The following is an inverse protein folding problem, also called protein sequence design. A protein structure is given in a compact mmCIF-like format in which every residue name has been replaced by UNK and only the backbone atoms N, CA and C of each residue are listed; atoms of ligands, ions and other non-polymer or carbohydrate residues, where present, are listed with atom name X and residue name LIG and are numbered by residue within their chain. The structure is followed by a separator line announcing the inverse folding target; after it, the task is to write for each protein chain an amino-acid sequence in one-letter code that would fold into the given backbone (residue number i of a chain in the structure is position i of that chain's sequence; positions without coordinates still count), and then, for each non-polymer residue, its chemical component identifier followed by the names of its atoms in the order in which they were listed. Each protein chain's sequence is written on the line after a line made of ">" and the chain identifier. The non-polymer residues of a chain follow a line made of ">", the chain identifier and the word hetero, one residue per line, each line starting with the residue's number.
data_IF_974039307024
#
_entry.id   IF_974039307024
#
_cell.length_a   1.000
_cell.length_b   1.000
_cell.length_c   1.000
_cell.angle_alpha   90.00
_cell.angle_beta   90.00
_cell.angle_gamma   90.00
#
_symmetry.space_group_name_H-M   'P 1'
#
loop_
_entity.id
_entity.type
_entity.pdbx_description
1 polymer ?
#
# COMPACT_ATOMS: atom_id res chain seq x y z
N UNK A 1 -15.43 3.45 7.16
CA UNK A 1 -14.28 3.75 7.83
C UNK A 1 -14.09 4.69 8.94
N UNK A 2 -13.25 5.05 9.86
CA UNK A 2 -13.41 5.42 11.16
C UNK A 2 -11.97 6.50 10.54
N UNK A 3 -12.25 7.96 11.47
CA UNK A 3 -11.33 8.47 11.26
C UNK A 3 -9.78 7.85 11.94
N UNK A 4 -10.31 6.76 12.63
CA UNK A 4 -8.75 6.21 12.80
C UNK A 4 -8.41 5.56 11.61
N UNK A 5 -9.32 4.69 11.32
CA UNK A 5 -8.97 3.88 9.96
C UNK A 5 -7.85 4.93 8.77
N UNK A 6 -8.27 6.03 8.84
CA UNK A 6 -8.09 6.97 7.66
C UNK A 6 -6.97 7.42 8.16
N UNK A 7 -6.90 8.07 9.42
CA UNK A 7 -5.04 8.37 9.72
C UNK A 7 -4.10 7.26 9.80
N UNK A 8 -4.73 5.84 10.01
CA UNK A 8 -3.75 4.90 9.48
C UNK A 8 -3.29 4.48 7.99
N UNK A 9 -3.95 4.71 7.20
CA UNK A 9 -3.63 5.13 5.90
C UNK A 9 -2.55 6.30 5.56
N UNK A 10 -3.22 7.39 6.18
CA UNK A 10 -2.21 8.61 5.92
C UNK A 10 -0.66 8.42 6.60
N UNK A 11 -0.54 7.58 7.13
CA UNK A 11 0.47 7.45 8.24
C UNK A 11 1.30 6.56 7.21
N UNK A 12 0.29 5.24 7.10
CA UNK A 12 1.26 4.36 5.77
C UNK A 12 2.03 5.19 4.56
N UNK A 13 0.95 5.58 4.26
CA UNK A 13 1.19 7.12 2.55
C UNK A 13 2.69 7.60 2.76
N UNK A 14 2.86 8.11 4.22
CA UNK A 14 3.65 9.48 4.60
C UNK A 14 5.07 9.04 4.70
N UNK A 15 5.98 7.77 4.05
CA UNK A 15 6.88 7.47 3.87
C UNK A 15 6.93 7.34 2.29
N UNK A 16 8.50 7.74 1.94
CA UNK A 16 9.11 8.29 0.74
C UNK A 16 8.54 6.47 -0.16
N UNK A 17 9.23 5.66 -0.31
CA UNK A 17 9.22 3.79 -0.28
C UNK A 17 7.63 3.53 -0.40
N UNK A 18 6.93 3.57 0.62
CA UNK A 18 5.76 3.23 0.61
C UNK A 18 4.70 3.82 -0.72
N UNK A 19 4.91 5.38 -0.61
CA UNK A 19 4.00 5.89 -1.25
C UNK A 19 4.48 5.54 -2.89
N UNK A 20 5.93 5.50 -3.06
CA UNK A 20 6.26 4.83 -4.42
C UNK A 20 5.67 3.17 -4.51
N UNK A 21 5.68 2.77 -3.89
CA UNK A 21 5.11 1.21 -3.85
C UNK A 21 3.42 0.90 -4.19
N UNK A 22 2.72 1.90 -3.39
CA UNK A 22 1.46 2.07 -4.19
C UNK A 22 1.19 2.54 -5.39
N UNK A 23 2.30 3.55 -5.58
CA UNK A 23 2.10 4.39 -6.98
C UNK A 23 2.16 2.67 -8.36
N UNK A 24 3.37 2.01 -8.38
CA UNK A 24 3.48 0.81 -8.55
C UNK A 24 2.74 0.31 -8.82
N UNK A 25 1.91 -0.95 -8.07
CA UNK A 25 1.06 -1.18 -7.36
C UNK A 25 -0.61 -0.70 -7.76
N UNK A 26 -1.02 0.62 -8.59
CA UNK A 26 -1.96 1.37 -9.44
C UNK A 26 -1.79 1.17 -10.65
N UNK A 27 -0.49 0.11 -11.19
CA UNK A 27 -0.63 -0.39 -12.71
C UNK A 27 -0.95 -1.56 -12.78
N UNK A 28 -1.22 -2.63 -11.07
CA UNK A 28 -2.03 -3.64 -11.48
C UNK A 28 -0.96 -4.21 -10.48
N UNK A 29 -1.52 -6.23 -9.89
CA UNK A 29 -0.44 -6.73 -9.31
C UNK A 29 0.73 -6.76 -9.15
N UNK A 30 1.57 -6.52 -8.47
CA UNK A 30 3.75 -7.04 -8.58
C UNK A 30 3.50 -8.33 -7.56
N UNK A 31 4.88 -8.87 -8.06
CA UNK A 31 5.12 -9.98 -6.89
C UNK A 31 6.27 -9.01 -6.44
N UNK A 32 6.51 -9.28 -4.77
CA UNK A 32 7.88 -9.14 -4.17
C UNK A 32 9.24 -8.83 -4.70
N UNK A 33 9.24 -9.77 -5.97
CA UNK A 33 10.77 -10.06 -6.30
C UNK A 33 10.78 -8.59 -7.11
N UNK A 34 9.78 -8.24 -7.95
CA UNK A 34 9.64 -6.89 -8.99
C UNK A 34 9.19 -5.85 -8.08
N UNK A 35 9.08 -5.70 -6.84
CA UNK A 35 8.93 -4.30 -5.71
C UNK A 35 10.75 -4.09 -5.28
N UNK A 36 10.98 -5.61 -5.26
CA UNK A 36 12.26 -5.30 -4.76
C UNK A 36 13.54 -4.85 -5.30
N UNK A 37 12.98 -5.03 -6.92
CA UNK A 37 14.19 -4.72 -8.05
C UNK A 37 13.96 -2.96 -8.26
N UNK A 38 13.29 -2.68 -7.79
CA UNK A 38 12.84 -1.09 -8.65
C UNK A 38 13.06 -0.45 -7.07
N UNK A 39 13.77 -0.59 -5.93
CA UNK A 39 14.09 0.02 -4.49
C UNK A 39 15.70 -0.59 -4.39
N UNK A 40 16.33 0.17 -4.05
CA UNK A 40 18.09 -0.17 -2.93
C UNK A 40 17.72 -0.14 -1.77
N UNK A 41 16.88 -1.54 -1.32
CA UNK A 41 16.58 -1.78 -0.05
C UNK A 41 16.71 -3.41 -0.19
N UNK A 42 16.89 -3.66 1.27
CA UNK A 42 16.81 -5.04 1.34
C UNK A 42 15.90 -5.90 1.46
N UNK A 43 15.73 -6.84 1.69
CA UNK A 43 13.79 -7.93 1.62
C UNK A 43 13.74 -7.48 2.87
N UNK A 44 14.49 -7.62 4.04
CA UNK A 44 13.35 -7.50 5.21
C UNK A 44 12.64 -5.62 5.35
N UNK A 45 13.46 -4.74 4.89
CA UNK A 45 12.80 -3.20 4.84
C UNK A 45 12.00 -3.37 3.69
N UNK A 46 11.71 -4.48 2.60
CA UNK A 46 10.61 -4.30 1.98
C UNK A 46 9.32 -4.73 2.59
N UNK A 47 9.62 -5.72 3.08
CA UNK A 47 8.76 -6.97 4.56
C UNK A 47 8.59 -6.36 4.82
N UNK A 48 8.67 -5.18 5.79
CA UNK A 48 8.33 -4.38 6.82
C UNK A 48 7.05 -3.27 5.81
N UNK A 49 7.67 -2.52 5.09
CA UNK A 49 6.76 -1.94 4.58
C UNK A 49 5.31 -2.56 3.71
N UNK A 50 5.79 -3.44 3.31
CA UNK A 50 4.46 -4.21 3.05
C UNK A 50 3.73 -4.23 4.34
N UNK A 51 4.26 -4.83 5.13
CA UNK A 51 3.22 -5.46 6.21
C UNK A 51 2.45 -4.13 6.92
N UNK A 52 3.35 -2.93 6.87
CA UNK A 52 2.71 -1.12 7.31
C UNK A 52 1.53 -1.50 6.15
N UNK A 53 1.77 -1.28 4.76
CA UNK A 53 0.51 -1.38 3.89
C UNK A 53 -0.36 -2.18 4.10
N UNK A 54 -0.53 -3.59 4.51
CA UNK A 54 -1.38 -4.60 4.74
C UNK A 54 -2.36 -4.93 5.63
N UNK A 55 -1.40 -4.20 6.73
CA UNK A 55 -2.07 -3.86 7.96
C UNK A 55 -2.84 -2.66 8.12
N UNK A 56 -3.22 -1.72 7.22
CA UNK A 56 -3.98 -0.73 7.24
C UNK A 56 -4.86 -0.66 6.46
N UNK A 57 -5.11 -1.93 5.61
CA UNK A 57 -5.54 -2.02 4.30
C UNK A 57 -5.89 -2.01 3.26
N UNK A 58 -5.11 -0.77 3.01
CA UNK A 58 -4.52 -0.95 1.61
C UNK A 58 -3.99 -1.57 0.83
N UNK A 59 -3.33 -2.13 1.17
CA UNK A 59 -2.98 -3.64 0.28
C UNK A 59 -3.08 -4.84 0.40
N UNK A 60 -3.40 -5.67 -0.59
CA UNK A 60 -3.47 -7.08 -0.20
C UNK A 60 -2.65 -7.80 -0.65
N UNK A 61 -2.30 -9.03 -0.05
CA UNK A 61 -1.22 -10.32 -0.21
C UNK A 61 -2.12 -11.26 -0.31
N UNK A 62 -1.12 -11.98 -1.67
CA UNK A 62 -1.28 -13.33 -1.84
C UNK A 62 -0.33 -14.39 -2.05
N UNK A 63 -0.45 -15.10 -1.12
CA UNK A 63 1.22 -16.02 -1.66
C UNK A 63 0.99 -16.94 -2.84
N UNK A 64 1.86 -17.16 -3.81
CA UNK A 64 2.21 -17.93 -4.96
C UNK A 64 3.66 -18.53 -4.84
N UNK A 65 3.60 -20.05 -4.76
CA UNK A 65 4.85 -20.60 -4.71
C UNK A 65 5.58 -20.00 -3.35
N UNK A 66 6.97 -19.81 -3.59
CA UNK A 66 7.32 -18.72 -2.28
C UNK A 66 7.30 -17.33 -2.61
N UNK A 67 6.50 -16.66 -3.39
CA UNK A 67 6.51 -15.27 -3.65
C UNK A 67 5.23 -15.15 -3.08
N UNK A 68 5.15 -13.43 -2.51
CA UNK A 68 4.31 -12.73 -2.14
C UNK A 68 3.74 -11.89 -3.82
N UNK A 69 2.42 -11.75 -3.56
CA UNK A 69 2.06 -10.86 -5.36
C UNK A 69 1.07 -9.87 -4.22
N UNK A 70 1.42 -8.57 -4.27
CA UNK A 70 0.83 -7.46 -3.81
C UNK A 70 -0.26 -6.31 -4.75
N UNK A 71 -1.26 -6.06 -4.82
CA UNK A 71 -2.35 -5.44 -5.13
C UNK A 71 -2.91 -4.24 -4.37
N UNK A 72 -3.44 -3.43 -4.67
CA UNK A 72 -3.93 -2.55 -4.03
C UNK A 72 -5.35 -2.74 -3.76
N UNK A 73 -5.89 -2.99 -2.46
CA UNK A 73 -7.31 -3.23 -2.27
C UNK A 73 -8.50 -2.17 -2.53
N UNK A 74 -9.11 -2.18 -4.25
CA UNK A 74 -9.90 -1.35 -4.33
C UNK A 74 -11.11 -0.89 -3.72
N UNK A 75 -11.90 -1.11 -2.97
CA UNK A 75 -12.35 -1.09 -1.66
C UNK A 75 -11.82 0.31 -0.97
N UNK A 76 -10.56 -0.30 -0.40
CA UNK A 76 -10.42 0.71 0.83
C UNK A 76 -10.47 1.78 0.04
N UNK A 77 -9.36 1.93 -0.98
CA UNK A 77 -9.00 2.70 -1.41
C UNK A 77 -9.90 3.83 -2.05
N UNK A 78 -11.18 3.38 -2.68
CA UNK A 78 -12.41 4.10 -3.18
C UNK A 78 -12.52 5.22 -1.78
N UNK A 79 -12.52 4.10 -0.44
CA UNK A 79 -13.61 4.74 0.64
C UNK A 79 -12.21 6.06 1.35
N UNK A 80 -11.22 5.40 1.08
CA UNK A 80 -10.21 6.75 1.44
C UNK A 80 -9.98 7.86 0.95
N UNK A 81 -9.84 7.81 -0.98
CA UNK A 81 -9.68 8.88 -1.51
C UNK A 81 -11.04 9.49 -1.60
N UNK A 82 -12.53 9.35 -1.47
CA UNK A 82 -13.71 9.88 -1.47
C UNK A 82 -13.92 10.62 0.49
N UNK A 83 -12.90 10.07 0.90
CA UNK A 83 -12.88 10.98 2.27
C UNK A 83 -11.93 12.12 2.44
N UNK A 84 -10.81 12.01 1.65
CA UNK A 84 -9.70 12.83 1.44
C UNK A 84 -10.15 14.10 0.57
N UNK A 85 -11.22 13.90 -0.02
CA UNK A 85 -11.69 14.16 -1.51
C UNK A 85 -12.98 15.27 -0.63
N UNK A 86 -13.77 14.81 0.42
CA UNK A 86 -14.84 15.52 1.48
C UNK A 86 -13.95 16.48 2.33
N UNK A 87 -13.06 16.33 2.68
CA UNK A 87 -12.13 17.34 3.29
C UNK A 87 -11.96 18.45 2.41
N UNK A 88 -11.25 18.11 1.44
CA UNK A 88 -10.70 18.90 0.47
C UNK A 88 -11.51 20.18 -0.40
N UNK A 89 -13.06 19.64 0.18
CA UNK A 89 -13.86 20.53 -0.50
C UNK A 89 -14.58 21.77 0.18
N UNK A 90 -13.54 22.61 1.33
CA UNK A 90 -13.94 23.46 1.51
C UNK A 90 -14.15 24.49 0.84
#
# INVERSE_FOLDING_TARGET
>A
MNITDIALICKALGDNNRLQIVRMLSEGEKCACRLLEAFDITQPTLSHHMKILCECGLVMARKEGKWQHYSINTDVWNEFSEYIRFIGKV
#
